data_IF_801856336715
#
_entry.id   IF_801856336715
#
_cell.length_a   1.000
_cell.length_b   1.000
_cell.length_c   1.000
_cell.angle_alpha   90.00
_cell.angle_beta   90.00
_cell.angle_gamma   90.00
#
_symmetry.space_group_name_H-M   'P 1'
#
loop_
_entity.id
_entity.type
_entity.pdbx_description
1 polymer ?
#
# COMPACT_ATOMS: atom_id res chain seq x y z
N UNK A 1 -23.49 -36.39 43.66
CA UNK A 1 -23.44 -36.05 45.82
C UNK A 1 -22.55 -34.94 45.95
N UNK A 2 -23.48 -34.27 46.63
CA UNK A 2 -23.42 -33.08 47.74
C UNK A 2 -23.32 -32.20 47.01
N UNK A 3 -24.07 -30.95 46.61
CA UNK A 3 -25.27 -30.22 47.70
C UNK A 3 -24.20 -29.36 48.86
N UNK A 4 -25.15 -27.61 48.51
CA UNK A 4 -25.73 -27.01 49.37
C UNK A 4 -24.52 -26.35 49.76
N UNK A 5 -24.86 -24.44 50.08
CA UNK A 5 -25.78 -23.79 50.92
C UNK A 5 -25.69 -22.52 50.42
N UNK A 6 -26.87 -21.55 50.04
CA UNK A 6 -27.26 -20.65 50.67
C UNK A 6 -26.74 -19.46 51.43
N UNK A 7 -26.71 -18.54 51.52
CA UNK A 7 -26.62 -17.57 52.56
C UNK A 7 -26.86 -16.32 51.99
N UNK A 8 -28.00 -15.86 52.23
CA UNK A 8 -28.70 -14.72 52.14
C UNK A 8 -28.93 -13.94 53.70
N UNK A 9 -27.82 -12.92 53.27
CA UNK A 9 -28.06 -11.26 54.38
C UNK A 9 -28.57 -10.49 53.88
N UNK A 10 -29.61 -9.99 54.85
CA UNK A 10 -30.40 -8.54 54.61
C UNK A 10 -29.58 -7.85 55.77
N UNK A 11 -29.57 -6.35 55.54
CA UNK A 11 -29.04 -5.52 56.24
C UNK A 11 -29.86 -4.24 55.91
N UNK A 12 -30.21 -3.49 57.08
CA UNK A 12 -31.26 -2.31 56.86
C UNK A 12 -30.71 -0.98 56.31
N UNK A 13 -31.65 -0.52 55.97
CA UNK A 13 -31.60 1.06 55.85
C UNK A 13 -31.22 1.81 56.68
N UNK A 14 -30.62 2.78 56.76
CA UNK A 14 -30.02 4.13 57.04
C UNK A 14 -30.35 5.38 56.01
N UNK A 15 -31.33 6.10 55.99
CA UNK A 15 -31.74 7.52 55.27
C UNK A 15 -30.69 8.58 55.88
N UNK A 16 -29.59 8.63 55.38
CA UNK A 16 -29.29 10.24 55.73
C UNK A 16 -28.92 11.37 54.68
N UNK A 17 -30.27 12.27 55.43
CA UNK A 17 -30.48 13.62 54.15
C UNK A 17 -28.80 14.41 54.33
N UNK A 18 -28.70 14.41 53.31
CA UNK A 18 -27.72 15.52 53.13
C UNK A 18 -28.01 16.23 52.19
N UNK A 19 -28.13 18.13 52.60
CA UNK A 19 -28.33 18.80 51.74
C UNK A 19 -26.91 19.33 51.03
N UNK A 20 -27.42 18.80 50.01
CA UNK A 20 -26.38 19.59 48.98
C UNK A 20 -26.21 21.04 48.47
N UNK A 21 -25.73 21.91 48.99
CA UNK A 21 -25.42 23.28 48.05
C UNK A 21 -24.85 22.71 46.77
N UNK A 22 -25.37 23.39 46.11
CA UNK A 22 -25.18 23.66 44.71
C UNK A 22 -23.64 24.41 44.43
N UNK A 23 -22.78 24.06 44.10
CA UNK A 23 -21.57 25.40 43.52
C UNK A 23 -21.76 25.27 42.36
N UNK A 24 -22.08 26.27 41.96
CA UNK A 24 -22.38 26.42 40.07
C UNK A 24 -20.30 26.39 39.73
N UNK A 25 -20.59 25.10 39.10
CA UNK A 25 -18.68 25.23 38.38
C UNK A 25 -18.98 25.75 36.75
N UNK A 26 -18.65 26.77 36.83
CA UNK A 26 -18.56 27.32 35.56
C UNK A 26 -17.37 26.26 34.54
N UNK A 27 -18.48 25.75 33.48
CA UNK A 27 -18.37 25.18 32.17
C UNK A 27 -17.12 25.62 31.60
N UNK A 28 -16.04 25.61 31.76
CA UNK A 28 -14.96 26.38 30.48
C UNK A 28 -15.06 25.26 29.75
N UNK A 29 -15.74 26.02 28.31
CA UNK A 29 -16.22 25.27 27.40
C UNK A 29 -14.52 25.21 26.52
N UNK A 30 -13.41 24.26 26.61
CA UNK A 30 -12.70 23.75 25.81
C UNK A 30 -13.24 23.48 24.32
N UNK A 31 -13.26 24.52 23.38
CA UNK A 31 -13.10 24.51 21.96
C UNK A 31 -12.08 24.07 21.79
N UNK A 32 -11.97 22.43 21.28
CA UNK A 32 -11.02 21.70 20.70
C UNK A 32 -11.11 22.11 19.09
N UNK A 33 -10.30 22.66 18.56
CA UNK A 33 -9.92 23.21 17.61
C UNK A 33 -10.67 22.05 16.15
N UNK A 34 -11.31 21.59 15.90
CA UNK A 34 -11.87 20.87 15.09
C UNK A 34 -10.54 20.86 13.66
N UNK A 35 -9.65 19.98 13.82
CA UNK A 35 -8.70 19.70 12.45
C UNK A 35 -9.51 19.12 11.77
N UNK A 36 -9.37 19.75 10.62
CA UNK A 36 -10.09 19.59 9.49
C UNK A 36 -9.65 18.61 8.64
N UNK A 37 -9.68 17.36 9.07
CA UNK A 37 -8.78 16.16 8.48
C UNK A 37 -9.44 16.33 6.93
N UNK A 38 -8.55 16.63 5.75
CA UNK A 38 -8.75 16.42 4.13
C UNK A 38 -9.16 15.49 4.10
N UNK A 39 -10.45 15.25 3.12
CA UNK A 39 -10.98 13.52 3.51
C UNK A 39 -9.78 13.37 2.17
N UNK A 40 -8.83 12.39 2.29
CA UNK A 40 -8.15 11.62 1.14
C UNK A 40 -8.99 11.01 0.21
N UNK A 41 -9.54 11.29 -1.19
CA UNK A 41 -10.17 10.92 -2.26
C UNK A 41 -8.95 10.13 -2.87
N UNK A 42 -9.83 8.72 -3.23
CA UNK A 42 -9.11 7.94 -4.31
C UNK A 42 -9.35 8.14 -5.85
N UNK A 43 -8.09 8.50 -6.14
CA UNK A 43 -7.81 8.91 -7.78
C UNK A 43 -7.34 7.60 -8.40
N UNK A 44 -7.87 7.42 -9.66
CA UNK A 44 -8.15 6.46 -11.04
C UNK A 44 -7.41 7.44 -11.85
N UNK A 45 -6.09 6.61 -12.82
CA UNK A 45 -5.61 6.84 -14.34
C UNK A 45 -5.56 5.49 -14.77
N UNK A 46 -5.46 5.77 -15.47
CA UNK A 46 -5.02 4.86 -16.97
C UNK A 46 -3.97 5.16 -18.33
N UNK A 47 -3.33 4.63 -18.78
CA UNK A 47 -2.72 4.62 -19.71
C UNK A 47 -1.50 3.88 -20.12
N UNK A 48 -0.63 4.11 -21.63
CA UNK A 48 0.05 3.36 -22.09
C UNK A 48 1.29 3.52 -21.66
N UNK A 49 2.23 2.40 -21.30
CA UNK A 49 3.87 2.30 -21.22
C UNK A 49 4.30 1.44 -22.02
N UNK A 50 5.63 1.94 -22.21
CA UNK A 50 6.66 1.10 -23.26
C UNK A 50 8.09 0.58 -22.13
N UNK A 51 8.32 -0.69 -22.23
CA UNK A 51 9.26 -1.21 -21.19
C UNK A 51 10.31 -1.95 -22.29
N UNK A 52 11.50 -2.23 -21.37
CA UNK A 52 12.65 -2.96 -21.96
C UNK A 52 12.81 -3.26 -20.68
N UNK A 53 13.23 -4.59 -21.39
CA UNK A 53 13.70 -5.93 -20.01
C UNK A 53 15.17 -6.59 -20.30
N UNK A 54 15.95 -5.90 -19.93
CA UNK A 54 17.36 -6.38 -20.29
C UNK A 54 17.63 -7.48 -19.01
N UNK A 55 17.87 -8.91 -19.47
CA UNK A 55 19.00 -9.70 -18.79
C UNK A 55 20.15 -9.51 -18.42
N UNK A 56 20.33 -9.47 -17.13
CA UNK A 56 21.58 -9.69 -16.24
C UNK A 56 22.33 -10.69 -15.99
N UNK A 57 23.87 -10.62 -15.58
CA UNK A 57 24.01 -11.81 -15.37
C UNK A 57 23.87 -11.85 -13.80
N UNK A 58 24.19 -13.48 -13.23
CA UNK A 58 24.00 -13.56 -11.67
C UNK A 58 24.75 -12.56 -11.02
N UNK A 59 24.26 -12.30 -9.88
CA UNK A 59 25.25 -11.58 -9.18
C UNK A 59 26.33 -12.32 -8.62
N UNK A 60 27.33 -11.69 -8.54
CA UNK A 60 28.78 -13.36 -7.67
C UNK A 60 28.43 -14.16 -6.68
N UNK A 61 28.80 -14.89 -6.69
CA UNK A 61 28.72 -15.74 -5.52
C UNK A 61 27.11 -16.65 -5.51
N UNK A 62 26.38 -16.09 -6.24
CA UNK A 62 24.97 -16.64 -6.47
C UNK A 62 24.55 -17.79 -7.45
N UNK A 63 26.10 -17.51 -8.10
CA UNK A 63 25.45 -18.42 -10.12
C UNK A 63 24.80 -19.60 -9.81
N UNK A 64 24.92 -20.32 -8.73
CA UNK A 64 24.45 -21.73 -8.64
C UNK A 64 22.71 -21.48 -7.74
N UNK A 65 22.58 -20.24 -7.69
CA UNK A 65 21.26 -19.82 -7.11
C UNK A 65 19.80 -20.57 -8.11
N UNK A 66 20.80 -20.08 -9.20
CA UNK A 66 19.71 -19.73 -10.97
C UNK A 66 18.46 -18.57 -10.77
N UNK A 67 19.33 -17.87 -10.32
CA UNK A 67 17.76 -16.64 -10.18
C UNK A 67 17.78 -16.35 -11.32
N UNK A 68 17.29 -15.42 -11.95
CA UNK A 68 16.56 -14.96 -13.28
C UNK A 68 17.02 -13.28 -12.77
N UNK A 69 17.84 -12.24 -13.20
CA UNK A 69 18.12 -11.06 -13.41
C UNK A 69 17.87 -10.28 -14.53
N UNK A 70 17.22 -9.03 -14.07
CA UNK A 70 16.97 -8.12 -15.43
C UNK A 70 16.75 -6.57 -14.58
N UNK A 71 17.47 -5.82 -15.58
CA UNK A 71 16.73 -4.54 -15.44
C UNK A 71 15.97 -3.90 -16.34
N UNK A 72 14.87 -3.33 -15.29
CA UNK A 72 13.91 -3.27 -16.40
C UNK A 72 14.03 -0.91 -16.14
N UNK A 73 13.47 -0.62 -17.55
CA UNK A 73 13.42 0.05 -18.33
C UNK A 73 12.14 1.02 -18.92
N UNK A 74 11.42 1.74 -18.55
CA UNK A 74 9.97 1.57 -18.46
C UNK A 74 10.13 3.60 -19.66
N UNK A 75 8.70 3.70 -19.83
CA UNK A 75 8.34 5.05 -20.36
C UNK A 75 6.51 5.24 -20.33
N UNK A 76 6.06 5.39 -19.26
CA UNK A 76 5.23 5.72 -19.45
C UNK A 76 4.66 7.21 -19.55
N UNK A 77 3.36 7.12 -20.60
CA UNK A 77 2.56 7.97 -21.00
C UNK A 77 1.14 8.20 -20.56
N UNK A 78 0.21 9.41 -20.86
CA UNK A 78 -0.94 10.04 -20.44
C UNK A 78 -0.78 10.90 -19.05
N UNK A 79 -1.22 10.27 -17.96
CA UNK A 79 -1.85 11.24 -16.85
C UNK A 79 -0.38 11.19 -15.92
N UNK A 80 0.00 10.19 -16.02
CA UNK A 80 1.46 9.41 -15.52
C UNK A 80 2.08 9.76 -16.64
N UNK A 81 3.13 11.08 -16.95
CA UNK A 81 4.44 10.87 -17.72
C UNK A 81 5.70 11.16 -16.94
N UNK A 82 6.30 9.80 -17.10
CA UNK A 82 7.32 9.65 -16.05
C UNK A 82 8.12 8.29 -16.96
N UNK A 83 9.54 8.40 -16.23
CA UNK A 83 10.38 7.19 -17.01
C UNK A 83 10.74 6.98 -15.60
N UNK A 84 10.80 4.75 -15.60
CA UNK A 84 11.40 4.74 -14.78
C UNK A 84 12.18 3.76 -14.78
N UNK A 85 13.54 3.62 -13.79
CA UNK A 85 14.41 2.29 -13.85
C UNK A 85 14.43 1.66 -12.79
N UNK A 86 14.48 0.48 -12.91
CA UNK A 86 14.61 -0.55 -11.54
C UNK A 86 15.19 -2.50 -12.08
N UNK A 87 15.11 -2.81 -11.28
CA UNK A 87 15.57 -4.34 -11.03
C UNK A 87 14.74 -5.19 -10.80
N UNK A 88 14.61 -6.38 -11.39
CA UNK A 88 14.01 -7.87 -11.20
C UNK A 88 14.39 -8.96 -10.61
N UNK A 89 14.46 -9.39 -10.06
CA UNK A 89 14.52 -11.27 -9.32
C UNK A 89 13.52 -12.19 -9.58
N UNK A 90 14.00 -13.05 -10.46
CA UNK A 90 12.80 -14.29 -10.85
C UNK A 90 13.82 -15.32 -10.80
N UNK A 91 12.79 -16.53 -10.29
CA UNK A 91 12.86 -17.67 -10.42
C UNK A 91 11.59 -19.07 -11.45
N UNK A 92 12.27 -19.57 -11.69
CA UNK A 92 11.67 -20.99 -13.12
C UNK A 92 11.22 -21.77 -11.78
N UNK A 93 10.15 -21.71 -11.33
CA UNK A 93 9.68 -23.52 -11.09
C UNK A 93 10.01 -25.14 -11.46
N UNK A 94 10.33 -26.02 -11.14
CA UNK A 94 10.21 -26.92 -12.26
C UNK A 94 8.93 -27.69 -12.89
N UNK A 95 8.06 -27.44 -12.72
CA UNK A 95 6.86 -27.18 -13.34
C UNK A 95 6.52 -26.15 -14.11
N UNK A 96 6.38 -26.45 -15.39
CA UNK A 96 6.74 -25.79 -16.96
C UNK A 96 5.31 -25.14 -16.31
N UNK A 97 4.93 -23.69 -16.50
CA UNK A 97 4.56 -22.44 -16.35
C UNK A 97 4.44 -21.86 -15.10
N UNK A 98 5.11 -22.02 -14.23
CA UNK A 98 4.96 -22.15 -12.85
C UNK A 98 6.76 -21.11 -12.60
N UNK A 99 6.03 -19.78 -12.16
CA UNK A 99 7.50 -18.97 -11.74
C UNK A 99 7.28 -17.92 -10.73
N UNK A 100 8.24 -17.25 -10.04
CA UNK A 100 8.34 -16.44 -8.86
C UNK A 100 8.96 -15.05 -9.61
N UNK A 101 8.51 -13.77 -9.48
CA UNK A 101 9.42 -12.40 -9.39
C UNK A 101 8.89 -11.65 -8.44
N UNK A 102 10.09 -10.63 -8.41
CA UNK A 102 9.44 -9.53 -7.26
C UNK A 102 10.94 -8.57 -8.35
N UNK A 103 10.41 -7.14 -7.99
CA UNK A 103 10.97 -5.88 -9.07
C UNK A 103 10.91 -4.84 -8.23
N UNK A 104 11.69 -3.90 -7.92
CA UNK A 104 11.53 -2.58 -7.48
C UNK A 104 12.14 -1.45 -8.24
N UNK A 105 11.20 -0.50 -8.72
CA UNK A 105 11.26 0.07 -9.86
C UNK A 105 11.25 2.00 -9.35
N UNK A 106 12.13 2.96 -9.52
CA UNK A 106 11.60 4.32 -8.67
C UNK A 106 11.35 5.01 -10.71
N UNK A 107 10.09 5.58 -10.32
CA UNK A 107 9.44 6.01 -11.28
C UNK A 107 9.88 7.78 -11.10
N UNK A 108 9.99 8.54 -11.87
CA UNK A 108 9.95 9.86 -12.16
C UNK A 108 9.61 10.87 -13.09
N UNK A 109 9.09 11.80 -12.80
CA UNK A 109 8.06 12.44 -13.92
C UNK A 109 7.51 13.47 -13.49
N UNK A 110 6.12 13.30 -14.11
CA UNK A 110 4.56 13.54 -13.53
C UNK A 110 3.61 12.61 -13.13
N UNK A 111 3.04 12.93 -12.38
CA UNK A 111 1.23 12.48 -12.16
C UNK A 111 0.28 13.59 -12.10
N UNK A 112 -0.72 13.70 -12.81
CA UNK A 112 -1.55 14.69 -13.33
C UNK A 112 -1.14 16.01 -12.99
N UNK A 113 0.31 16.35 -14.08
CA UNK A 113 0.95 17.58 -13.80
C UNK A 113 1.63 17.98 -12.49
N UNK A 114 1.52 16.94 -11.25
CA UNK A 114 2.35 16.89 -10.06
C UNK A 114 3.97 16.47 -10.11
N UNK A 115 5.01 17.16 -9.88
CA UNK A 115 6.35 16.37 -9.84
C UNK A 115 6.85 15.66 -9.21
N UNK A 116 7.03 15.06 -9.42
CA UNK A 116 8.53 14.25 -8.29
C UNK A 116 8.69 12.42 -8.72
N UNK A 117 8.74 11.60 -7.77
CA UNK A 117 9.36 10.53 -8.06
C UNK A 117 8.79 9.62 -6.92
N UNK A 118 8.31 8.17 -7.33
CA UNK A 118 7.83 7.24 -6.29
C UNK A 118 8.71 5.60 -6.18
N UNK A 119 8.60 4.56 -5.44
CA UNK A 119 8.97 3.26 -5.96
C UNK A 119 7.73 2.60 -5.84
N UNK A 120 7.93 1.81 -6.83
CA UNK A 120 6.99 0.56 -6.54
C UNK A 120 7.57 -0.91 -6.91
N UNK A 121 7.21 -1.52 -6.22
CA UNK A 121 7.24 -2.66 -5.71
C UNK A 121 6.31 -3.95 -6.18
N UNK A 122 6.79 -4.74 -6.90
CA UNK A 122 6.40 -5.80 -7.59
C UNK A 122 6.36 -6.76 -6.78
N UNK A 123 5.60 -8.28 -6.64
CA UNK A 123 5.50 -9.31 -6.44
C UNK A 123 4.57 -10.03 -7.31
N UNK A 124 5.45 -10.97 -8.49
CA UNK A 124 4.50 -11.63 -8.73
C UNK A 124 4.86 -12.82 -9.08
N UNK A 125 3.56 -14.03 -9.40
CA UNK A 125 3.58 -15.38 -9.52
C UNK A 125 2.93 -15.93 -10.70
N UNK A 126 3.58 -16.70 -11.24
CA UNK A 126 2.48 -17.96 -12.18
C UNK A 126 2.25 -19.09 -11.89
N UNK A 127 1.47 -19.51 -11.55
CA UNK A 127 1.32 -21.20 -11.06
C UNK A 127 0.64 -21.50 -12.49
N UNK A 128 1.19 -22.58 -13.10
CA UNK A 128 0.85 -23.29 -14.45
C UNK A 128 0.13 -22.85 -15.58
N UNK A 129 0.57 -21.69 -15.62
CA UNK A 129 0.03 -20.72 -16.67
C UNK A 129 -1.03 -19.42 -16.38
N UNK A 130 -0.63 -20.00 -14.65
CA UNK A 130 -2.42 -18.70 -14.45
C UNK A 130 -1.33 -17.63 -13.14
N UNK A 131 -1.26 -16.37 -13.99
CA UNK A 131 -0.67 -15.12 -13.01
C UNK A 131 -1.15 -14.44 -12.20
N UNK A 132 -0.76 -14.08 -11.59
CA UNK A 132 -1.31 -13.47 -10.31
C UNK A 132 -0.04 -12.13 -9.41
N UNK A 133 -0.14 -11.05 -9.84
CA UNK A 133 0.76 -9.48 -9.87
C UNK A 133 -0.19 -8.43 -8.89
N UNK A 134 0.32 -8.28 -7.81
CA UNK A 134 0.46 -6.94 -7.39
C UNK A 134 1.56 -6.04 -7.24
N UNK A 135 0.76 -4.94 -7.36
CA UNK A 135 2.06 -3.56 -7.57
C UNK A 135 1.37 -2.83 -6.64
N UNK A 136 2.52 -2.36 -5.68
CA UNK A 136 2.49 -0.80 -4.98
C UNK A 136 3.23 0.02 -5.09
N UNK A 137 2.89 1.16 -4.40
CA UNK A 137 3.47 2.29 -4.12
C UNK A 137 4.48 1.79 -2.60
N UNK A 138 5.55 1.76 -2.52
CA UNK A 138 6.51 1.64 -1.50
C UNK A 138 6.04 3.17 -0.70
N UNK A 139 5.67 2.63 0.43
CA UNK A 139 5.46 3.43 1.67
C UNK A 139 6.23 4.85 1.89
N UNK A 140 6.01 6.15 2.14
CA UNK A 140 6.78 7.48 2.25
C UNK A 140 8.09 7.25 1.28
N UNK A 141 7.94 6.68 -0.05
CA UNK A 141 8.76 7.23 -1.33
C UNK A 141 8.54 8.25 -2.20
N UNK A 142 7.33 8.72 -2.09
CA UNK A 142 6.97 10.02 -2.86
C UNK A 142 8.13 11.28 -2.62
N UNK A 143 8.39 11.92 -3.44
CA UNK A 143 9.11 13.64 -3.25
C UNK A 143 8.48 14.19 -3.85
N UNK A 144 8.89 15.68 -3.80
CA UNK A 144 8.16 16.73 -3.95
C UNK A 144 6.74 16.72 -3.94
N UNK A 145 6.49 17.34 -4.71
CA UNK A 145 4.47 17.12 -4.67
C UNK A 145 4.08 16.28 -4.50
N UNK A 146 4.70 14.89 -4.69
CA UNK A 146 4.18 13.37 -4.99
C UNK A 146 4.95 13.05 -3.11
N UNK A 147 5.12 13.91 -2.49
CA UNK A 147 5.09 13.72 -1.00
C UNK A 147 3.59 13.08 -0.35
N UNK A 148 3.97 11.43 0.48
CA UNK A 148 2.39 10.98 0.60
C UNK A 148 1.98 10.35 -0.19
N UNK A 149 2.27 10.33 -1.36
CA UNK A 149 1.42 9.24 -2.62
C UNK A 149 1.48 7.64 -2.05
N UNK A 150 0.38 7.01 -1.72
CA UNK A 150 0.13 5.65 -1.83
C UNK A 150 -0.35 5.12 -2.96
N UNK A 151 -1.06 3.78 -3.00
CA UNK A 151 -1.51 3.20 -4.20
C UNK A 151 -0.92 2.17 -4.63
N UNK A 152 -2.29 1.20 -5.62
CA UNK A 152 -1.97 0.27 -6.47
C UNK A 152 -2.03 0.47 -7.82
N UNK A 153 -0.97 -0.59 -8.58
CA UNK A 153 -1.05 -0.29 -10.41
C UNK A 153 -1.55 -1.93 -10.65
N UNK A 154 -1.61 -1.84 -11.75
CA UNK A 154 -2.38 -2.85 -12.74
C UNK A 154 -1.71 -2.73 -13.36
N UNK A 155 -1.68 -4.41 -14.38
CA UNK A 155 -0.93 -3.99 -15.84
C UNK A 155 -1.94 -5.08 -16.81
N UNK A 156 -2.24 -4.60 -17.81
CA UNK A 156 -2.72 -4.86 -18.97
C UNK A 156 -1.89 -4.99 -20.25
N UNK A 157 -2.01 -6.57 -20.69
CA UNK A 157 -1.30 -6.77 -22.42
C UNK A 157 -2.16 -7.07 -23.18
N UNK A 158 -2.49 -5.90 -24.15
CA UNK A 158 -3.35 -5.91 -25.14
C UNK A 158 -2.66 -5.62 -26.66
N UNK A 159 -2.58 -6.85 -27.49
CA UNK A 159 -1.87 -6.68 -28.97
C UNK A 159 -0.52 -6.24 -28.65
N UNK A 160 0.00 -6.42 -27.84
CA UNK A 160 1.35 -6.38 -27.65
C UNK A 160 1.56 -5.24 -27.01
N UNK A 161 0.50 -4.13 -26.57
CA UNK A 161 0.78 -2.84 -25.83
C UNK A 161 0.81 -3.14 -24.55
N UNK A 162 1.27 -2.75 -23.52
CA UNK A 162 0.93 -2.23 -22.45
C UNK A 162 0.38 -1.37 -22.02
N UNK A 163 -0.47 -1.42 -21.20
CA UNK A 163 -1.27 -0.54 -20.30
C UNK A 163 -1.10 -0.63 -18.67
N UNK A 164 -1.18 0.76 -18.00
CA UNK A 164 -1.55 0.92 -16.69
C UNK A 164 -2.49 1.41 -16.20
N UNK A 165 -3.17 0.58 -15.04
CA UNK A 165 -4.25 1.57 -14.40
C UNK A 165 -3.70 1.20 -12.88
N UNK A 166 -3.72 2.98 -12.57
CA UNK A 166 -3.30 2.85 -11.12
C UNK A 166 -4.44 3.75 -10.47
N UNK A 167 -4.77 3.22 -8.89
CA UNK A 167 -5.71 3.79 -7.96
C UNK A 167 -4.46 4.28 -6.82
N UNK A 168 -4.58 5.80 -6.56
CA UNK A 168 -3.88 6.11 -5.70
C UNK A 168 -4.54 7.39 -4.47
N UNK A 169 -3.53 7.84 -3.63
CA UNK A 169 -4.13 8.77 -3.17
C UNK A 169 -2.79 9.77 -2.82
N UNK A 170 -2.97 11.21 -2.77
CA UNK A 170 -1.85 11.90 -2.76
C UNK A 170 -2.99 13.05 -2.13
N UNK A 171 -2.09 13.00 -0.89
CA UNK A 171 -2.56 14.30 0.34
C UNK A 171 -2.67 15.69 -0.25
#
# INVERSE_FOLDING_TARGET
MKTILSGMLLVASSLSLYTTTSLAQGQTSSTIPATIVKEQRMQHISGKFDVKLNPQAAAPGIEAARLGRMTIDKQFHGDLQAHSLGEMLSAMGEIKGSAGYVAIERVSGTLMGKKGSFVLMHTGTMNRGQPQLTIQVVPDSGTEELTGLSGTMGIDIKDKQHFYNFDFVLP
#
